data_IF_774317880916
#
_entry.id   IF_774317880916
#
_cell.length_a   1.000
_cell.length_b   1.000
_cell.length_c   1.000
_cell.angle_alpha   90.00
_cell.angle_beta   90.00
_cell.angle_gamma   90.00
#
_symmetry.space_group_name_H-M   'P 1'
#
loop_
_entity.id
_entity.type
_entity.pdbx_description
1 polymer ?
#
# COMPACT_ATOMS: atom_id res chain seq x y z
N UNK A 1 2.52 11.74 -2.40
CA UNK A 1 3.46 12.14 -1.74
C UNK A 1 4.26 11.10 -0.83
N UNK A 2 5.17 11.51 -0.18
CA UNK A 2 6.31 10.58 0.48
C UNK A 2 5.58 9.88 1.65
N UNK A 3 6.22 9.33 2.18
CA UNK A 3 5.26 8.75 3.67
C UNK A 3 5.54 9.67 4.70
N UNK A 4 6.39 10.63 4.83
CA UNK A 4 6.68 11.49 5.93
C UNK A 4 5.99 12.76 5.93
N UNK A 5 5.72 12.96 4.42
CA UNK A 5 3.98 13.47 4.28
C UNK A 5 2.95 13.62 4.49
N UNK A 6 2.90 12.23 4.56
CA UNK A 6 1.57 11.64 4.53
C UNK A 6 1.61 11.71 6.63
N UNK A 7 2.52 11.45 7.02
CA UNK A 7 2.65 11.24 8.15
C UNK A 7 2.46 12.64 9.01
N UNK A 8 3.17 13.59 8.13
CA UNK A 8 2.79 14.76 8.99
C UNK A 8 1.51 15.30 8.26
N UNK A 9 0.72 15.11 7.61
CA UNK A 9 -0.46 15.06 7.62
C UNK A 9 -1.52 14.61 8.36
N UNK A 10 -1.24 13.39 9.01
CA UNK A 10 -2.15 12.44 9.82
C UNK A 10 -2.04 13.50 10.97
N UNK A 11 -0.93 13.81 11.46
CA UNK A 11 -0.95 14.84 12.95
C UNK A 11 -1.59 15.88 12.71
N UNK A 12 -2.11 16.40 11.82
CA UNK A 12 -3.03 17.34 11.75
C UNK A 12 -4.79 16.71 11.28
N UNK A 13 -4.71 15.62 10.35
CA UNK A 13 -6.13 15.26 10.13
C UNK A 13 -5.79 13.78 10.10
N UNK A 14 -5.89 13.11 11.11
CA UNK A 14 -5.96 11.75 11.23
C UNK A 14 -6.47 10.72 10.13
N UNK A 15 -6.01 9.87 9.44
CA UNK A 15 -6.70 9.56 7.99
C UNK A 15 -5.79 8.42 7.46
N UNK A 16 -6.23 7.10 7.37
CA UNK A 16 -5.05 5.77 7.31
C UNK A 16 -4.21 6.71 5.88
N UNK A 17 -2.92 5.89 5.91
CA UNK A 17 -2.37 5.64 4.61
C UNK A 17 -2.76 4.12 3.47
N UNK A 18 -2.89 5.07 2.49
CA UNK A 18 -2.46 3.98 1.14
C UNK A 18 -1.31 3.78 0.45
N UNK A 19 -0.16 2.98 0.70
CA UNK A 19 1.02 2.80 0.27
C UNK A 19 0.86 2.01 -0.87
N UNK A 20 1.17 2.81 -2.54
CA UNK A 20 1.69 1.44 -3.26
C UNK A 20 3.18 1.30 -3.59
N UNK A 21 3.45 0.04 -3.32
CA UNK A 21 5.33 -0.11 -2.98
C UNK A 21 5.29 -1.39 -4.47
N UNK A 22 6.34 -0.46 -5.11
CA UNK A 22 6.77 -0.85 -6.29
C UNK A 22 8.44 -0.44 -6.53
N UNK A 23 8.59 -1.28 -8.10
CA UNK A 23 10.35 -0.86 -8.80
C UNK A 23 9.64 -0.90 -10.05
N UNK A 24 10.85 -0.18 -10.68
CA UNK A 24 10.73 0.70 -11.86
C UNK A 24 10.34 -0.75 -13.22
N UNK A 25 10.89 -1.54 -13.05
CA UNK A 25 11.07 -2.68 -13.73
C UNK A 25 10.14 -3.78 -13.32
N UNK A 26 9.17 -3.30 -12.82
CA UNK A 26 7.99 -4.35 -12.41
C UNK A 26 6.94 -3.95 -12.99
N UNK A 27 6.94 -4.74 -14.64
CA UNK A 27 5.67 -4.78 -15.53
C UNK A 27 4.26 -4.85 -14.41
N UNK A 28 3.87 -6.56 -13.94
CA UNK A 28 2.64 -5.57 -13.30
C UNK A 28 2.16 -4.34 -12.62
N UNK A 29 3.11 -4.14 -12.05
CA UNK A 29 3.23 -2.94 -11.21
C UNK A 29 2.61 -2.10 -12.02
N UNK A 30 3.33 -1.69 -13.25
CA UNK A 30 2.46 -0.81 -14.35
C UNK A 30 1.47 -1.16 -15.13
N UNK A 31 0.95 -2.10 -14.73
CA UNK A 31 -0.76 -2.33 -14.97
C UNK A 31 -1.58 -2.33 -14.07
N UNK A 32 -1.46 -2.91 -13.06
CA UNK A 32 -1.55 -2.34 -11.60
C UNK A 32 -2.31 -1.03 -11.60
N UNK A 33 -1.32 -0.10 -11.64
CA UNK A 33 -1.53 1.33 -11.77
C UNK A 33 -2.55 1.66 -12.97
N UNK A 34 -2.01 1.11 -13.95
CA UNK A 34 -2.89 2.05 -15.15
C UNK A 34 -4.30 1.30 -15.25
N UNK A 35 -4.50 0.34 -14.93
CA UNK A 35 -6.01 -0.63 -15.32
C UNK A 35 -6.84 -0.91 -13.93
N UNK A 36 -6.32 -0.27 -12.56
CA UNK A 36 -6.78 -0.19 -11.36
C UNK A 36 -6.62 1.13 -10.55
N UNK A 37 -5.38 1.76 -10.47
CA UNK A 37 -5.15 3.15 -9.70
C UNK A 37 -6.04 4.01 -10.02
N UNK A 38 -6.00 3.92 -11.62
CA UNK A 38 -6.56 5.00 -12.74
C UNK A 38 -8.16 4.92 -13.05
N UNK A 39 -8.39 3.83 -12.23
CA UNK A 39 -10.02 3.84 -12.64
C UNK A 39 -10.54 4.46 -11.47
N UNK A 40 -11.61 5.49 -12.53
CA UNK A 40 -12.46 6.60 -11.31
C UNK A 40 -12.87 6.52 -10.00
N UNK A 41 -13.53 4.68 -9.76
CA UNK A 41 -14.03 5.11 -8.73
C UNK A 41 -13.00 4.90 -7.71
N UNK A 42 -12.20 3.71 -7.96
CA UNK A 42 -10.78 3.59 -6.62
C UNK A 42 -10.07 4.73 -7.12
N UNK A 43 -9.64 5.50 -7.87
CA UNK A 43 -8.64 6.80 -7.23
C UNK A 43 -9.30 8.03 -6.60
N UNK A 44 -11.04 8.56 -7.09
CA UNK A 44 -11.42 8.79 -6.03
C UNK A 44 -11.76 8.29 -4.41
N UNK A 45 -12.15 6.99 -4.66
CA UNK A 45 -12.26 6.56 -3.17
C UNK A 45 -10.48 6.30 -1.97
N UNK A 46 -9.40 6.16 -2.98
CA UNK A 46 -8.18 6.20 -2.35
C UNK A 46 -8.11 7.93 -1.72
N UNK A 47 -8.12 8.64 -2.98
CA UNK A 47 -8.08 10.29 -2.45
C UNK A 47 -9.09 10.38 -1.34
N UNK A 48 -10.49 10.64 -1.10
CA UNK A 48 -11.36 10.75 0.09
C UNK A 48 -10.81 9.87 1.29
N UNK A 49 -10.15 8.80 1.44
CA UNK A 49 -10.25 8.12 2.16
C UNK A 49 -8.50 8.05 2.94
N UNK A 50 -8.02 7.90 2.10
CA UNK A 50 -6.75 8.02 2.56
C UNK A 50 -5.86 8.67 1.59
N UNK A 51 -4.46 9.17 2.88
CA UNK A 51 -3.39 9.71 2.21
C UNK A 51 -2.56 8.40 1.13
N UNK A 52 -2.38 8.81 -0.25
CA UNK A 52 -1.72 8.07 -1.18
C UNK A 52 -0.56 8.20 -1.31
N UNK A 53 0.29 6.74 -0.99
CA UNK A 53 1.82 7.29 -0.53
C UNK A 53 2.26 6.15 -2.27
N UNK A 54 2.94 6.72 -2.98
CA UNK A 54 3.99 5.85 -3.92
C UNK A 54 5.76 5.51 -3.16
N UNK A 55 5.58 4.18 -3.20
CA UNK A 55 7.20 4.05 -2.36
C UNK A 55 7.90 2.96 -3.51
N UNK A 56 8.94 3.15 -3.95
CA UNK A 56 10.03 2.63 -4.89
C UNK A 56 10.85 1.71 -3.81
N UNK A 57 10.77 0.55 -3.65
CA UNK A 57 11.11 -0.93 -2.84
C UNK A 57 12.66 -0.65 -3.00
N UNK A 58 13.02 -0.72 -4.29
CA UNK A 58 14.76 -0.44 -4.37
C UNK A 58 14.69 1.08 -4.51
N UNK A 59 14.45 2.08 -4.41
CA UNK A 59 14.43 3.60 -4.31
C UNK A 59 16.11 3.49 -2.89
N UNK A 60 16.10 5.09 -3.21
CA UNK A 60 16.99 5.53 -2.28
C UNK A 60 16.50 6.39 -0.98
N UNK A 61 15.17 6.57 -0.90
CA UNK A 61 14.51 7.76 -0.47
C UNK A 61 15.17 6.98 1.11
N UNK A 62 15.07 8.02 1.99
CA UNK A 62 15.41 8.42 3.24
C UNK A 62 14.31 8.11 4.27
N UNK A 63 13.98 7.05 5.17
CA UNK A 63 12.24 7.57 5.97
C UNK A 63 13.42 7.12 7.02
N UNK A 64 12.49 8.07 7.80
CA UNK A 64 12.38 7.78 8.98
C UNK A 64 11.11 7.04 10.43
N UNK A 65 11.40 6.36 10.64
CA UNK A 65 10.13 5.78 10.78
C UNK A 65 10.21 4.70 12.33
N UNK A 66 9.51 5.52 13.83
CA UNK A 66 9.36 4.84 15.09
C UNK A 66 10.98 4.90 15.56
N UNK A 67 11.53 6.16 15.27
CA UNK A 67 13.04 6.48 15.67
C UNK A 67 13.71 6.01 15.12
N UNK A 68 13.71 5.25 13.94
CA UNK A 68 15.06 4.44 13.29
C UNK A 68 14.67 4.98 12.16
N UNK A 69 15.97 5.08 11.23
CA UNK A 69 16.05 5.72 9.67
C UNK A 69 16.41 4.45 9.11
N UNK A 70 15.54 4.23 8.21
CA UNK A 70 16.07 3.22 7.11
C UNK A 70 16.19 3.81 5.69
N UNK A 71 17.36 3.20 4.84
CA UNK A 71 17.85 3.67 3.38
C UNK A 71 17.80 2.19 2.72
N UNK A 72 18.87 2.59 1.34
CA UNK A 72 19.53 1.41 0.67
C UNK A 72 20.75 1.81 0.64
N UNK A 73 21.26 0.72 1.68
CA UNK A 73 23.06 1.39 1.61
C UNK A 73 23.41 0.58 -0.07
N UNK A 74 22.84 -0.83 -0.03
CA UNK A 74 23.32 -1.48 -1.37
C UNK A 74 22.72 -1.22 -3.02
N UNK A 75 22.45 -0.19 -2.57
CA UNK A 75 21.61 0.48 -3.94
C UNK A 75 22.84 1.02 -5.07
N UNK A 76 23.16 0.35 -5.94
CA UNK A 76 24.07 0.64 -7.02
C UNK A 76 23.47 1.67 -8.28
N UNK A 77 23.60 2.84 -7.96
CA UNK A 77 23.56 4.04 -9.52
C UNK A 77 23.98 3.71 -10.93
N UNK A 78 24.72 2.72 -11.18
CA UNK A 78 25.47 2.18 -12.62
C UNK A 78 24.37 0.72 -12.75
N UNK A 79 23.61 0.13 -11.87
CA UNK A 79 23.09 -1.61 -12.05
C UNK A 79 22.15 -0.58 -13.45
N UNK A 80 22.49 -2.39 -14.44
CA UNK A 80 21.27 -1.85 -14.84
C UNK A 80 20.03 -3.11 -14.61
N UNK A 81 18.89 -2.94 -14.56
CA UNK A 81 17.91 -3.30 -14.08
C UNK A 81 17.20 -3.31 -12.99
N UNK A 82 17.33 -4.64 -11.99
CA UNK A 82 16.84 -4.64 -10.75
C UNK A 82 17.74 -4.61 -9.59
N UNK A 83 17.86 -3.65 -8.53
CA UNK A 83 18.56 -3.29 -7.58
C UNK A 83 18.20 -3.74 -6.07
N UNK A 84 19.07 -3.10 -5.24
CA UNK A 84 18.93 -3.92 -3.95
C UNK A 84 17.66 -3.31 -3.43
N UNK A 85 17.15 -4.23 -2.34
CA UNK A 85 15.90 -4.00 -2.01
C UNK A 85 15.70 -2.80 -0.43
N UNK A 86 15.69 -1.93 -0.74
CA UNK A 86 15.68 -0.74 0.79
C UNK A 86 15.10 -1.59 1.90
N UNK A 87 15.69 -0.83 2.70
CA UNK A 87 15.85 -1.56 3.69
C UNK A 87 13.81 -1.84 4.83
N UNK A 88 13.35 -0.44 4.59
CA UNK A 88 12.16 -0.23 4.70
C UNK A 88 10.84 -1.03 4.04
N UNK A 89 11.33 -1.61 2.61
CA UNK A 89 10.81 -2.57 2.09
C UNK A 89 10.26 -4.20 2.83
N UNK A 90 11.82 -4.64 3.28
CA UNK A 90 12.15 -5.44 4.17
C UNK A 90 11.61 -5.44 5.50
N UNK A 91 11.47 -4.51 6.03
CA UNK A 91 10.90 -3.75 7.98
C UNK A 91 8.90 -4.20 7.50
N UNK A 92 8.61 -3.59 6.19
CA UNK A 92 7.16 -3.83 5.54
C UNK A 92 6.78 -5.32 5.63
N UNK A 93 7.53 -6.23 5.24
CA UNK A 93 7.34 -7.73 5.29
C UNK A 93 6.99 -7.77 3.69
N UNK A 94 7.16 -6.78 3.06
CA UNK A 94 6.55 -6.89 1.35
C UNK A 94 8.05 -8.47 0.80
N UNK A 95 7.02 -9.14 0.66
CA UNK A 95 7.60 -10.44 -0.24
C UNK A 95 7.62 -10.68 -1.63
N UNK A 96 7.15 -9.57 -2.48
CA UNK A 96 6.56 -9.74 -4.09
C UNK A 96 6.15 -8.08 -4.40
N UNK A 97 6.26 -8.09 -5.62
CA UNK A 97 5.53 -6.71 -6.37
C UNK A 97 4.71 -7.17 -7.44
N UNK A 98 3.31 -6.36 -7.31
CA UNK A 98 3.06 -5.31 -6.95
C UNK A 98 2.63 -5.36 -5.21
N UNK A 99 2.56 -4.81 -4.72
CA UNK A 99 2.11 -4.90 -2.87
C UNK A 99 1.45 -3.40 -2.40
N UNK A 100 0.25 -3.25 -1.73
CA UNK A 100 -0.22 -2.35 -1.01
C UNK A 100 -0.04 -2.41 0.20
N UNK A 101 0.32 -1.43 0.62
CA UNK A 101 0.47 -1.35 2.81
C UNK A 101 -0.61 0.00 2.94
N UNK A 102 -1.25 -0.91 4.17
CA UNK A 102 -2.00 0.14 4.60
C UNK A 102 -1.54 0.25 5.93
N UNK A 103 -1.72 1.89 6.52
CA UNK A 103 -1.16 2.28 7.80
C UNK A 103 -2.49 2.92 8.48
N UNK A 104 -2.60 2.95 9.69
CA UNK A 104 -3.70 3.17 10.71
C UNK A 104 -3.37 4.84 10.82
N UNK A 105 -4.36 5.50 11.01
CA UNK A 105 -4.55 6.63 11.27
C UNK A 105 -3.23 7.21 12.10
N UNK A 106 -2.79 6.53 13.30
CA UNK A 106 -1.51 6.95 14.17
C UNK A 106 -0.40 6.53 13.12
N UNK A 107 -0.32 5.73 12.22
CA UNK A 107 0.87 5.74 11.07
C UNK A 107 1.58 4.21 11.20
N UNK A 108 0.65 3.26 12.09
CA UNK A 108 1.21 2.14 12.42
C UNK A 108 0.93 0.82 11.68
N UNK A 109 1.68 0.24 10.74
CA UNK A 109 1.48 -0.82 9.64
C UNK A 109 0.44 -1.51 9.83
N UNK A 110 -0.46 -1.71 8.93
CA UNK A 110 -1.60 -2.56 9.06
C UNK A 110 -1.01 -4.18 9.02
N UNK A 111 -1.28 -4.58 7.29
CA UNK A 111 -0.79 -5.43 6.42
C UNK A 111 -0.60 -5.13 5.45
N UNK A 112 0.86 -6.36 4.59
CA UNK A 112 0.89 -6.21 2.88
C UNK A 112 0.11 -6.96 2.81
N UNK A 113 -1.20 -6.22 1.47
CA UNK A 113 -1.17 -7.03 0.51
C UNK A 113 -0.59 -6.83 -0.72
N UNK A 114 0.24 -8.41 -1.02
CA UNK A 114 0.83 -8.69 -2.42
C UNK A 114 0.03 -9.48 -3.22
N UNK A 115 0.35 -8.57 -4.44
CA UNK A 115 -0.35 -8.64 -5.51
C UNK A 115 -1.17 -8.20 -6.36
N UNK A 116 -1.67 -8.24 -7.89
CA UNK A 116 -2.47 -7.37 -8.64
C UNK A 116 -4.10 -7.62 -8.41
N UNK A 117 -4.54 -6.90 -8.45
CA UNK A 117 -5.66 -6.40 -8.27
C UNK A 117 -6.78 -5.71 -8.49
N UNK A 118 -7.89 -6.28 -9.55
CA UNK A 118 -8.72 -5.67 -10.04
C UNK A 118 -9.13 -4.07 -9.36
N UNK A 119 -10.76 -3.55 -9.96
CA UNK A 119 -11.11 -2.18 -9.14
C UNK A 119 -12.34 -2.89 -8.24
N UNK A 120 -12.80 -4.05 -8.85
CA UNK A 120 -13.77 -4.87 -8.01
C UNK A 120 -13.14 -5.34 -6.58
N UNK A 121 -11.72 -5.76 -7.17
CA UNK A 121 -11.49 -7.00 -5.63
C UNK A 121 -10.84 -6.12 -5.07
N UNK A 122 -10.48 -5.10 -5.63
CA UNK A 122 -9.06 -3.72 -4.61
C UNK A 122 -10.54 -3.05 -3.81
N UNK A 123 -11.38 -3.39 -3.82
CA UNK A 123 -12.24 -2.77 -3.50
C UNK A 123 -12.79 -2.97 -1.96
N UNK A 124 -13.02 -4.52 -2.04
CA UNK A 124 -13.26 -4.98 -0.78
C UNK A 124 -12.08 -4.73 0.35
N UNK A 125 -11.03 -4.41 -0.16
CA UNK A 125 -10.04 -4.01 0.71
C UNK A 125 -9.94 -2.74 1.52
N UNK A 126 -10.41 -2.04 0.46
CA UNK A 126 -10.37 -0.23 0.60
C UNK A 126 -11.51 0.06 1.43
N UNK A 127 -12.29 -0.76 1.08
CA UNK A 127 -13.70 -0.75 2.41
C UNK A 127 -13.50 -1.07 3.84
N UNK A 128 -13.26 -2.59 3.67
CA UNK A 128 -12.86 -2.82 5.04
C UNK A 128 -11.61 -2.53 5.67
N UNK A 129 -10.47 -2.25 5.71
CA UNK A 129 -9.27 -1.37 6.31
C UNK A 129 -9.49 0.35 5.90
N UNK A 130 -10.92 0.45 5.94
CA UNK A 130 -11.61 2.20 5.48
C UNK A 130 -12.25 1.72 6.97
N UNK A 131 -13.27 0.50 7.28
CA UNK A 131 -14.46 1.08 8.08
C UNK A 131 -13.88 0.25 9.11
N UNK A 132 -12.32 -0.38 9.69
CA UNK A 132 -11.91 -1.28 10.23
C UNK A 132 -12.56 -2.63 10.83
N UNK A 133 -13.22 -2.96 9.65
CA UNK A 133 -14.12 -4.57 9.89
C UNK A 133 -13.07 -5.65 10.13
N UNK A 134 -11.88 -5.20 9.59
CA UNK A 134 -10.56 -6.58 10.11
C UNK A 134 -10.00 -7.10 11.32
N UNK A 135 -10.49 -5.29 12.16
CA UNK A 135 -10.07 -5.64 13.92
C UNK A 135 -11.03 -6.63 14.64
N UNK A 136 -12.08 -7.00 14.07
CA UNK A 136 -12.70 -7.79 14.62
C UNK A 136 -12.58 -9.33 14.34
N UNK A 137 -11.94 -9.50 13.21
CA UNK A 137 -11.61 -10.83 12.42
C UNK A 137 -10.67 -11.91 13.30
N UNK A 138 -11.55 -12.95 13.92
CA UNK A 138 -10.53 -14.30 15.30
C UNK A 138 -10.26 -15.08 14.41
N UNK A 139 -10.97 -15.52 13.72
CA UNK A 139 -10.64 -16.91 12.77
C UNK A 139 -10.77 -16.63 11.23
N UNK A 140 -9.97 -17.05 10.41
CA UNK A 140 -9.81 -17.11 8.82
C UNK A 140 -11.54 -17.09 8.14
N UNK A 141 -12.15 -18.03 8.65
CA UNK A 141 -12.90 -17.72 8.06
C UNK A 141 -14.35 -16.64 8.37
N UNK A 142 -13.88 -15.53 8.85
CA UNK A 142 -14.09 -14.49 9.18
C UNK A 142 -14.08 -13.65 8.19
N UNK A 143 -13.13 -13.54 7.52
CA UNK A 143 -12.85 -12.66 6.44
C UNK A 143 -13.44 -13.20 5.31
N UNK A 144 -13.52 -14.68 4.83
CA UNK A 144 -13.83 -15.52 3.61
C UNK A 144 -15.73 -15.45 4.02
N UNK A 145 -16.26 -15.12 5.20
CA UNK A 145 -17.54 -14.47 5.08
C UNK A 145 -17.58 -13.04 4.86
N UNK A 146 -16.95 -12.51 4.91
CA UNK A 146 -16.72 -11.04 4.56
C UNK A 146 -16.82 -10.99 3.33
N UNK A 147 -15.56 -11.53 2.48
CA UNK A 147 -15.56 -11.48 1.26
C UNK A 147 -16.81 -12.06 0.39
N UNK A 148 -17.56 -13.24 0.80
CA UNK A 148 -18.78 -13.74 0.11
C UNK A 148 -20.08 -12.53 0.10
N UNK A 149 -19.84 -12.15 1.54
CA UNK A 149 -21.09 -11.13 1.29
C UNK A 149 -20.46 -9.78 0.81
N UNK A 150 -19.33 -9.84 0.24
CA UNK A 150 -19.20 -7.96 -0.24
C UNK A 150 -19.95 -7.93 -1.72
N UNK A 151 -20.31 -6.97 -1.69
CA UNK A 151 -21.01 -6.46 -3.27
C UNK A 151 -20.25 -5.46 -3.38
N UNK A 152 -19.57 -5.58 -4.78
CA UNK A 152 -18.44 -4.39 -5.42
C UNK A 152 -19.33 -3.55 -6.44
N UNK A 153 -19.11 -2.17 -6.25
CA UNK A 153 -19.91 -0.84 -6.81
C UNK A 153 -18.69 -0.88 -7.47
N UNK A 154 -17.74 -0.02 -7.43
CA UNK A 154 -16.39 0.19 -8.38
C UNK A 154 -16.76 -0.85 -10.42
N UNK A 155 -16.73 0.33 -10.53
CA UNK A 155 -16.82 0.36 -12.10
C UNK A 155 -15.56 -0.97 -12.42
N UNK A 156 -15.44 -1.85 -13.70
CA UNK A 156 -14.77 -3.22 -13.63
C UNK A 156 -13.55 -2.38 -15.08
#
# INVERSE_FOLDING_TARGET
MTLDEARAAQKKEPKKIFMDVYTNWCGPCKLLDKNTFQNPDVSRYISEHFYAVKFNAEGTEEITFYNQKFTNPNYDPNRNGRNATHQFTQFLGVRGYPTMVFFSEDGDPIMPLVGYYKPKQIELYLKMIKQGDYQVFSKPEDFENYKNKFVPRFRG
#
